data_IF_030719877388
#
_entry.id   IF_030719877388
#
_cell.length_a   1.000
_cell.length_b   1.000
_cell.length_c   1.000
_cell.angle_alpha   90.00
_cell.angle_beta   90.00
_cell.angle_gamma   90.00
#
_symmetry.space_group_name_H-M   'P 1'
#
loop_
_entity.id
_entity.type
_entity.pdbx_description
1 polymer ?
#
# COMPACT_ATOMS: atom_id res chain seq x y z
N UNK A 1 11.04 6.12 5.96
CA UNK A 1 11.08 5.92 6.68
C UNK A 1 11.56 3.99 6.17
N UNK A 2 12.64 2.99 6.33
CA UNK A 2 12.60 2.25 5.58
C UNK A 2 11.60 1.24 6.21
N UNK A 3 10.98 0.31 5.07
CA UNK A 3 10.05 -0.28 5.37
C UNK A 3 10.21 -1.77 6.41
N UNK A 4 9.22 -1.75 7.50
CA UNK A 4 9.56 -2.62 8.59
C UNK A 4 8.41 -4.12 8.35
N UNK A 5 9.26 -5.47 7.81
CA UNK A 5 9.07 -6.11 7.70
C UNK A 5 9.93 -7.21 8.83
N UNK A 6 8.57 -7.12 9.95
CA UNK A 6 9.50 -8.20 11.46
C UNK A 6 9.51 -9.60 11.16
N UNK A 7 8.16 -9.82 9.90
CA UNK A 7 8.30 -11.33 9.49
C UNK A 7 8.43 -11.85 8.21
N UNK A 8 8.25 -12.44 8.12
CA UNK A 8 7.99 -12.75 5.93
C UNK A 8 6.99 -12.72 6.11
N UNK A 9 6.15 -13.07 6.82
CA UNK A 9 4.46 -13.22 6.50
C UNK A 9 3.86 -11.72 7.08
N UNK A 10 3.00 -11.37 5.64
CA UNK A 10 2.54 -9.74 5.42
C UNK A 10 1.57 -9.91 6.80
N UNK A 11 0.35 -10.36 7.15
CA UNK A 11 -0.33 -10.71 8.12
C UNK A 11 0.16 -10.33 9.54
N UNK A 12 1.52 -11.30 9.14
CA UNK A 12 1.89 -11.37 10.66
C UNK A 12 3.14 -10.08 10.97
N UNK A 13 3.33 -9.32 9.96
CA UNK A 13 4.03 -8.59 10.10
C UNK A 13 3.16 -6.98 11.25
N UNK A 14 1.64 -7.11 9.76
CA UNK A 14 0.72 -6.07 9.80
C UNK A 14 -0.04 -6.68 11.40
N UNK A 15 0.03 -7.45 12.17
CA UNK A 15 -0.50 -7.53 13.58
C UNK A 15 0.42 -6.96 14.41
N UNK A 16 1.94 -6.88 14.34
CA UNK A 16 2.65 -6.67 15.13
C UNK A 16 2.83 -5.16 15.32
N UNK A 17 2.40 -4.26 14.00
CA UNK A 17 3.06 -2.76 14.06
C UNK A 17 2.11 -2.26 14.33
N UNK A 18 2.51 -0.99 14.96
CA UNK A 18 1.55 -0.02 15.69
C UNK A 18 0.74 0.67 14.47
N UNK A 19 -0.77 1.37 15.06
CA UNK A 19 -1.87 2.18 14.40
C UNK A 19 -0.95 3.18 13.51
N UNK A 20 0.29 3.89 14.12
CA UNK A 20 1.34 4.97 13.36
C UNK A 20 2.08 4.41 12.45
N UNK A 21 2.52 3.49 12.05
CA UNK A 21 3.18 2.91 11.39
C UNK A 21 2.68 2.15 10.19
N UNK A 22 1.02 1.64 10.48
CA UNK A 22 0.31 1.38 9.41
C UNK A 22 -0.47 2.56 8.60
N UNK A 23 0.01 3.69 9.43
CA UNK A 23 -0.59 5.16 8.23
C UNK A 23 0.46 5.70 7.94
N UNK A 24 1.49 5.28 8.17
CA UNK A 24 3.38 5.58 7.18
C UNK A 24 2.91 5.33 6.19
N UNK A 25 2.83 3.39 6.41
CA UNK A 25 2.70 2.37 5.14
C UNK A 25 1.30 3.13 3.94
N UNK A 26 0.70 3.57 4.38
CA UNK A 26 -0.91 4.21 3.63
C UNK A 26 -0.42 5.33 2.84
N UNK A 27 0.71 6.58 3.26
CA UNK A 27 0.89 7.90 3.18
C UNK A 27 2.05 7.43 1.78
N UNK A 28 2.56 6.37 1.96
CA UNK A 28 4.03 6.40 1.21
C UNK A 28 3.24 4.87 -0.22
N UNK A 29 1.95 4.31 -0.30
CA UNK A 29 1.27 3.80 -0.97
C UNK A 29 0.75 4.83 -1.87
N UNK A 30 0.15 6.05 -1.18
CA UNK A 30 -0.38 7.33 -1.88
C UNK A 30 0.78 7.55 -2.48
N UNK A 31 2.12 8.18 -2.29
CA UNK A 31 2.90 8.77 -2.79
C UNK A 31 3.49 8.28 -4.16
N UNK A 32 3.50 6.49 -4.02
CA UNK A 32 3.86 5.59 -5.30
C UNK A 32 2.69 5.59 -6.19
N UNK A 33 1.48 5.70 -5.95
CA UNK A 33 0.27 5.89 -7.16
C UNK A 33 0.14 6.98 -7.83
N UNK A 34 0.48 8.51 -6.66
CA UNK A 34 0.99 9.40 -7.68
C UNK A 34 1.95 9.87 -8.22
N UNK A 35 3.21 8.98 -8.05
CA UNK A 35 4.19 9.02 -8.40
C UNK A 35 4.13 8.16 -9.71
N UNK A 36 3.44 7.35 -9.59
CA UNK A 36 3.13 6.50 -11.13
C UNK A 36 2.40 6.90 -12.17
N UNK A 37 1.21 7.84 -11.64
CA UNK A 37 -0.30 8.20 -12.47
C UNK A 37 -0.13 9.81 -12.88
N UNK A 38 0.64 10.58 -11.89
CA UNK A 38 0.94 12.06 -12.39
C UNK A 38 2.73 12.33 -12.50
N UNK A 39 2.36 12.58 -13.88
CA UNK A 39 3.88 12.78 -14.39
C UNK A 39 4.98 13.65 -13.82
N UNK A 40 4.00 14.99 -13.30
CA UNK A 40 5.11 16.15 -12.45
C UNK A 40 5.11 15.66 -11.14
N UNK A 41 5.00 14.52 -10.59
CA UNK A 41 4.99 14.30 -9.61
C UNK A 41 6.31 13.98 -8.98
N UNK A 42 7.08 14.55 -7.64
CA UNK A 42 8.52 14.83 -7.28
C UNK A 42 9.38 13.64 -7.10
N UNK A 43 8.41 12.37 -6.72
CA UNK A 43 9.10 11.11 -6.27
C UNK A 43 8.89 10.03 -8.12
N UNK A 44 8.57 10.51 -8.73
CA UNK A 44 8.64 9.60 -10.27
C UNK A 44 9.90 8.59 -10.11
N UNK A 45 10.88 9.40 -9.39
CA UNK A 45 12.26 8.89 -9.76
C UNK A 45 13.16 7.91 -9.08
N UNK A 46 11.82 7.44 -7.69
CA UNK A 46 12.33 7.15 -6.81
C UNK A 46 12.44 5.73 -6.70
N UNK A 47 13.30 5.04 -6.35
CA UNK A 47 13.89 3.42 -6.79
C UNK A 47 12.30 2.41 -5.96
N UNK A 48 11.95 2.90 -5.14
CA UNK A 48 10.62 2.03 -4.93
C UNK A 48 9.59 2.24 -5.86
N UNK A 49 9.31 3.52 -6.65
CA UNK A 49 8.40 3.60 -7.61
C UNK A 49 8.63 2.80 -8.65
N UNK A 50 9.74 2.60 -9.19
CA UNK A 50 9.93 1.34 -10.26
C UNK A 50 9.76 0.09 -9.85
N UNK A 51 9.93 -0.43 -8.89
CA UNK A 51 9.67 -1.66 -8.26
C UNK A 51 8.18 -1.71 -8.36
N UNK A 52 7.09 -0.91 -8.40
CA UNK A 52 5.55 -0.63 -8.45
C UNK A 52 5.11 -0.50 -9.90
N UNK A 53 6.25 0.25 -10.63
CA UNK A 53 5.37 0.06 -12.37
C UNK A 53 4.97 -1.11 -12.51
N UNK A 54 3.42 -1.16 -13.35
CA UNK A 54 3.65 -2.32 -13.72
C UNK A 54 2.51 -3.16 -12.99
N UNK A 55 2.74 -2.42 -11.46
CA UNK A 55 1.90 -3.40 -10.85
C UNK A 55 0.62 -2.41 -9.80
N UNK A 56 -0.01 -1.38 -10.64
CA UNK A 56 -0.49 -0.39 -10.44
C UNK A 56 -1.60 -0.51 -9.79
N UNK A 57 -2.61 -1.43 -9.82
CA UNK A 57 -3.81 -2.48 -9.87
C UNK A 57 -3.70 -3.22 -8.59
N UNK A 58 -2.49 -3.53 -7.86
CA UNK A 58 -2.43 -4.34 -7.17
C UNK A 58 -1.92 -3.19 -5.59
N UNK A 59 -1.38 -2.48 -5.99
CA UNK A 59 -0.98 -1.16 -4.87
C UNK A 59 -2.32 -0.70 -5.16
N UNK A 60 -3.07 -0.21 -5.91
CA UNK A 60 -4.42 0.24 -5.22
C UNK A 60 -5.46 -0.39 -4.57
N UNK A 61 -5.53 -1.43 -4.76
CA UNK A 61 -6.04 -2.57 -4.09
C UNK A 61 -5.78 -3.08 -2.75
N UNK A 62 -4.64 -3.13 -2.26
CA UNK A 62 -4.40 -2.78 -1.01
C UNK A 62 -4.00 -2.30 -0.59
N UNK A 63 -4.10 -0.65 -0.81
CA UNK A 63 -4.26 0.62 -0.23
C UNK A 63 -5.61 0.29 0.08
N UNK A 64 -6.33 0.08 -0.61
CA UNK A 64 -8.08 0.15 -0.30
C UNK A 64 -8.26 -0.73 0.49
N UNK A 65 -7.92 -1.95 0.99
CA UNK A 65 -7.95 -2.86 1.99
C UNK A 65 -7.50 -2.35 3.28
N UNK A 66 -6.59 -2.17 3.53
CA UNK A 66 -6.04 -1.01 4.45
C UNK A 66 -6.87 -0.17 4.99
N UNK A 67 -7.26 1.17 3.93
CA UNK A 67 -8.47 1.73 4.42
C UNK A 67 -9.51 1.22 5.26
N UNK A 68 -10.55 0.27 4.49
CA UNK A 68 -11.46 -0.33 5.33
C UNK A 68 -11.12 -1.08 6.14
N UNK A 69 -9.68 -1.68 6.81
CA UNK A 69 -9.05 -1.95 8.09
C UNK A 69 -9.12 -0.86 9.19
N UNK A 70 -9.38 0.41 8.87
CA UNK A 70 -8.73 1.50 9.41
C UNK A 70 -10.19 1.88 10.07
N UNK A 71 -10.90 2.26 8.90
CA UNK A 71 -12.85 2.61 8.85
C UNK A 71 -13.26 2.35 7.81
N UNK A 72 -13.90 1.06 8.28
CA UNK A 72 -14.38 -0.02 7.78
C UNK A 72 -16.16 0.57 7.07
N UNK A 73 -16.45 1.54 8.23
CA UNK A 73 -17.92 2.16 8.15
C UNK A 73 -17.90 3.18 7.09
N UNK A 74 -16.43 3.92 7.29
CA UNK A 74 -16.68 5.21 6.17
C UNK A 74 -16.21 4.30 4.67
N UNK A 75 -15.49 3.88 5.01
CA UNK A 75 -14.76 2.93 3.68
C UNK A 75 -15.66 2.16 2.52
N UNK A 76 -16.26 1.93 3.34
CA UNK A 76 -17.25 1.03 2.83
C UNK A 76 -18.50 1.55 1.75
N UNK A 77 -19.02 2.84 2.55
CA UNK A 77 -19.63 3.83 1.12
C UNK A 77 -19.38 4.58 0.22
N UNK A 78 -17.98 4.27 0.49
CA UNK A 78 -17.01 4.91 -0.61
C UNK A 78 -16.29 3.28 -2.06
N UNK A 79 -16.37 2.38 -1.47
CA UNK A 79 -15.60 1.56 -2.35
C UNK A 79 -16.63 0.71 -2.20
N UNK A 80 -17.75 0.28 -1.73
CA UNK A 80 -18.42 -0.89 -1.74
C UNK A 80 -18.41 -1.81 -0.93
N UNK A 81 -19.44 -2.25 -0.70
CA UNK A 81 -19.36 -3.65 0.10
C UNK A 81 -18.70 -5.31 -0.22
N UNK A 82 -18.38 -5.36 -2.08
CA UNK A 82 -17.68 -5.95 -2.17
C UNK A 82 -16.08 -5.93 -2.31
N UNK A 83 -15.61 -5.02 -1.97
CA UNK A 83 -14.11 -4.85 -2.03
C UNK A 83 -13.71 -5.18 -0.45
N UNK A 84 -12.81 -6.15 -0.51
CA UNK A 84 -12.32 -7.03 0.37
C UNK A 84 -11.30 -6.24 1.10
N UNK A 85 -11.33 -6.38 2.40
CA UNK A 85 -10.86 -5.62 3.60
C UNK A 85 -9.52 -6.64 4.31
N UNK A 86 -9.44 -8.03 3.56
CA UNK A 86 -8.65 -8.72 4.39
C UNK A 86 -7.47 -8.85 3.40
N UNK A 87 -7.37 -8.31 1.96
CA UNK A 87 -6.03 -8.64 0.96
C UNK A 87 -4.87 -8.01 1.79
N UNK A 88 -4.38 -9.00 1.70
CA UNK A 88 -2.66 -9.00 1.51
C UNK A 88 -2.03 -7.68 1.38
N UNK A 89 -1.07 -7.34 2.37
CA UNK A 89 -0.21 -6.33 1.79
C UNK A 89 0.81 -6.43 0.40
N UNK A 90 0.47 -6.58 -0.97
CA UNK A 90 1.57 -6.91 -2.06
C UNK A 90 2.56 -6.43 -1.72
N UNK A 91 4.17 -6.27 -2.00
CA UNK A 91 5.26 -5.88 -2.69
C UNK A 91 5.69 -6.67 -3.82
N UNK A 92 6.04 -5.55 -4.89
CA UNK A 92 6.81 -6.16 -5.92
C UNK A 92 7.89 -6.82 -5.12
N UNK A 93 8.32 -7.78 -5.33
CA UNK A 93 9.59 -8.53 -5.25
C UNK A 93 10.61 -7.80 -6.04
N UNK A 94 11.59 -7.37 -5.50
CA UNK A 94 13.19 -6.47 -5.61
C UNK A 94 14.11 -7.12 -7.23
N UNK A 95 13.27 -7.99 -7.94
CA UNK A 95 14.10 -8.85 -8.66
C UNK A 95 14.18 -8.04 -10.10
N UNK A 96 14.07 -6.65 -10.31
CA UNK A 96 14.55 -5.49 -11.49
C UNK A 96 15.56 -4.34 -10.44
N UNK A 97 16.42 -4.79 -10.14
CA UNK A 97 17.37 -4.53 -9.85
C UNK A 97 18.95 -4.30 -11.16
#
# INVERSE_FOLDING_TARGET
MQTFLPYPDFAASAAVLDPLRLDKQRVEALQILRALTVSEYGWRHHPVVKMWAGYEAALHRSHRSALLRKDPGFYRTVFGDDEPDDLEYVWPRSDRL
#
